data_IF_925632517362
#
_entry.id   IF_925632517362
#
_cell.length_a   1.000
_cell.length_b   1.000
_cell.length_c   1.000
_cell.angle_alpha   90.00
_cell.angle_beta   90.00
_cell.angle_gamma   90.00
#
_symmetry.space_group_name_H-M   'P 1'
#
loop_
_entity.id
_entity.type
_entity.pdbx_description
1 polymer ?
#
# COMPACT_ATOMS: atom_id res chain seq x y z
N UNK A 1 19.12 38.14 -31.35
CA UNK A 1 18.58 38.31 -29.83
C UNK A 1 18.28 36.46 -30.26
N UNK A 2 19.35 35.86 -28.98
CA UNK A 2 18.93 34.18 -29.13
C UNK A 2 17.61 34.13 -28.71
N UNK A 3 16.88 32.51 -29.09
CA UNK A 3 15.91 32.39 -29.01
C UNK A 3 15.99 31.44 -27.22
N UNK A 4 14.45 31.28 -27.01
CA UNK A 4 14.75 30.73 -25.52
C UNK A 4 14.97 29.49 -25.34
N UNK A 5 15.13 28.24 -26.30
CA UNK A 5 15.80 27.42 -26.27
C UNK A 5 17.16 27.61 -27.30
N UNK A 6 17.79 28.23 -27.84
CA UNK A 6 19.07 28.24 -28.26
C UNK A 6 19.73 29.72 -27.70
N UNK A 7 20.14 30.05 -26.46
CA UNK A 7 20.54 30.81 -26.10
C UNK A 7 21.99 31.20 -26.53
N UNK A 8 22.50 32.78 -26.99
CA UNK A 8 24.02 32.41 -27.48
C UNK A 8 25.34 32.33 -26.30
N UNK A 9 24.54 32.72 -25.26
CA UNK A 9 25.33 32.76 -24.17
C UNK A 9 24.87 33.06 -22.54
N UNK A 10 25.51 32.83 -21.81
CA UNK A 10 24.54 33.55 -20.22
C UNK A 10 26.10 34.17 -19.67
N UNK A 11 25.63 34.91 -18.21
CA UNK A 11 26.98 35.28 -17.60
C UNK A 11 26.18 35.02 -16.01
N UNK A 12 27.77 35.05 -15.46
CA UNK A 12 27.34 34.72 -13.91
C UNK A 12 27.58 36.29 -12.87
N UNK A 13 27.07 36.41 -12.41
CA UNK A 13 27.05 38.07 -11.54
C UNK A 13 27.36 37.77 -10.24
N UNK A 14 28.48 37.76 -9.52
CA UNK A 14 28.83 37.49 -8.05
C UNK A 14 28.82 39.15 -7.53
N UNK A 15 27.75 39.11 -6.78
CA UNK A 15 27.22 40.26 -5.98
C UNK A 15 28.31 40.57 -4.71
N UNK A 16 29.37 39.65 -4.41
CA UNK A 16 30.00 39.70 -3.32
C UNK A 16 31.11 40.55 -3.50
N UNK A 17 31.64 39.57 -4.72
CA UNK A 17 33.10 40.30 -5.36
C UNK A 17 33.06 41.54 -6.30
N UNK A 18 31.48 41.69 -6.52
CA UNK A 18 31.24 42.68 -7.79
C UNK A 18 31.77 42.56 -8.86
N UNK A 19 32.28 40.97 -9.88
CA UNK A 19 32.50 40.70 -10.38
C UNK A 19 31.58 40.19 -11.50
N UNK A 20 31.77 40.31 -13.09
CA UNK A 20 30.86 39.05 -13.95
C UNK A 20 31.63 38.35 -14.50
N UNK A 21 31.07 37.34 -14.97
CA UNK A 21 32.34 36.24 -15.56
C UNK A 21 31.13 35.38 -17.21
N UNK A 22 32.21 34.99 -17.58
CA UNK A 22 31.97 34.70 -19.32
C UNK A 22 30.66 33.09 -18.57
N UNK A 23 29.66 33.05 -18.21
CA UNK A 23 28.88 31.42 -18.04
C UNK A 23 30.02 30.22 -18.85
N UNK A 24 30.24 30.67 -20.02
CA UNK A 24 30.63 29.56 -20.89
C UNK A 24 32.13 29.29 -20.74
N UNK A 25 32.84 29.77 -19.54
CA UNK A 25 34.26 29.75 -19.25
C UNK A 25 33.91 28.56 -17.53
N UNK A 26 32.43 28.93 -17.06
CA UNK A 26 32.44 27.79 -16.05
C UNK A 26 31.46 26.75 -16.16
N UNK A 27 30.42 26.71 -17.18
CA UNK A 27 29.81 25.81 -17.40
C UNK A 27 29.42 26.01 -18.77
N UNK A 28 29.50 25.10 -19.59
CA UNK A 28 29.31 24.89 -21.00
C UNK A 28 27.28 25.23 -21.34
N UNK A 29 27.09 25.70 -22.39
CA UNK A 29 25.79 26.08 -22.86
C UNK A 29 24.96 24.91 -22.88
N UNK A 30 25.73 24.06 -23.42
CA UNK A 30 25.36 22.65 -23.68
C UNK A 30 24.84 22.02 -22.70
N UNK A 31 25.74 22.45 -21.52
CA UNK A 31 25.70 21.42 -19.92
C UNK A 31 24.73 22.19 -19.31
N UNK A 32 24.58 23.61 -18.87
CA UNK A 32 23.30 24.32 -19.09
C UNK A 32 21.91 24.01 -19.29
N UNK A 33 21.59 24.07 -20.62
CA UNK A 33 20.91 23.22 -20.81
C UNK A 33 19.95 22.45 -21.16
N UNK A 34 20.70 21.17 -20.80
CA UNK A 34 20.66 20.32 -19.78
C UNK A 34 20.12 20.06 -18.57
N UNK A 35 20.49 20.87 -18.05
CA UNK A 35 19.90 21.33 -16.42
C UNK A 35 18.29 21.94 -16.87
N UNK A 36 17.74 22.44 -17.81
CA UNK A 36 16.83 23.37 -18.11
C UNK A 36 15.53 22.10 -19.37
N UNK A 37 16.54 21.36 -19.60
CA UNK A 37 15.73 20.16 -19.92
C UNK A 37 15.06 19.48 -18.80
N UNK A 38 14.47 19.49 -18.08
CA UNK A 38 13.73 19.00 -16.95
C UNK A 38 12.44 18.87 -17.83
N UNK A 39 12.03 18.48 -18.77
CA UNK A 39 11.49 17.34 -19.33
C UNK A 39 12.06 16.60 -19.83
N UNK A 40 11.66 15.30 -19.38
CA UNK A 40 11.39 13.71 -19.04
C UNK A 40 11.72 13.58 -21.05
N UNK A 41 12.88 13.26 -21.23
CA UNK A 41 13.13 12.50 -23.27
C UNK A 41 12.78 10.88 -22.91
N UNK A 42 12.26 10.64 -24.18
CA UNK A 42 12.69 8.96 -24.27
C UNK A 42 13.48 8.55 -23.86
N UNK A 43 14.74 9.34 -23.70
CA UNK A 43 16.44 8.96 -22.92
C UNK A 43 16.31 8.33 -22.18
N UNK A 44 15.88 9.62 -20.92
CA UNK A 44 15.33 9.41 -19.71
C UNK A 44 14.58 8.24 -19.47
N UNK A 45 13.50 8.02 -19.96
CA UNK A 45 12.66 7.15 -19.61
C UNK A 45 13.63 5.52 -18.86
N UNK A 46 14.39 5.09 -20.05
CA UNK A 46 15.02 3.73 -19.89
C UNK A 46 16.43 3.98 -18.79
N UNK A 47 16.58 5.07 -18.38
CA UNK A 47 17.68 5.69 -17.40
C UNK A 47 16.62 5.69 -16.43
N UNK A 48 15.36 6.23 -16.44
CA UNK A 48 14.56 6.11 -14.60
C UNK A 48 14.24 4.35 -14.53
N UNK A 49 13.77 3.72 -15.33
CA UNK A 49 13.55 2.32 -15.11
C UNK A 49 14.69 1.46 -14.78
N UNK A 50 15.97 1.78 -15.44
CA UNK A 50 17.08 1.23 -14.97
C UNK A 50 17.55 1.86 -13.84
N UNK A 51 17.63 3.16 -13.60
CA UNK A 51 17.78 3.58 -12.09
C UNK A 51 16.90 2.66 -11.00
N UNK A 52 15.31 2.69 -11.01
CA UNK A 52 14.19 1.64 -9.89
C UNK A 52 15.11 0.09 -9.99
N UNK A 53 15.51 -0.16 -11.37
CA UNK A 53 15.67 -1.63 -10.68
C UNK A 53 17.25 -1.72 -10.42
N UNK A 54 18.13 -0.89 -10.38
CA UNK A 54 19.57 -1.24 -9.99
C UNK A 54 19.04 -0.86 -8.08
N UNK A 55 18.06 -0.06 -7.86
CA UNK A 55 18.12 0.46 -6.76
C UNK A 55 17.42 -0.91 -5.70
N UNK A 56 16.53 -1.29 -6.47
CA UNK A 56 15.39 -2.69 -5.81
C UNK A 56 16.76 -3.55 -5.89
N UNK A 57 17.59 -4.20 -6.75
CA UNK A 57 18.98 -5.23 -6.70
C UNK A 57 19.99 -5.14 -5.82
N UNK A 58 19.98 -3.17 -5.45
CA UNK A 58 21.00 -2.85 -3.95
C UNK A 58 20.42 -3.37 -2.75
N UNK A 59 18.99 -3.02 -2.84
CA UNK A 59 18.07 -3.41 -1.58
C UNK A 59 16.48 -3.37 -2.03
N UNK A 60 16.50 -5.33 -2.17
CA UNK A 60 15.06 -6.31 -2.23
C UNK A 60 13.91 -5.27 -1.69
N UNK A 61 14.59 -4.93 -0.29
CA UNK A 61 13.08 -4.44 0.89
C UNK A 61 12.85 -3.14 0.69
N UNK A 62 13.30 -2.17 -0.71
CA UNK A 62 12.77 -0.70 -0.49
C UNK A 62 11.41 -0.82 -0.43
N UNK A 63 11.21 0.84 -0.36
CA UNK A 63 9.72 0.94 -0.29
C UNK A 63 9.38 2.16 -1.14
N UNK A 64 8.32 2.33 -1.56
CA UNK A 64 8.19 3.13 -2.96
C UNK A 64 8.25 4.54 -1.97
N UNK A 65 8.57 5.34 -0.97
CA UNK A 65 8.66 5.73 -0.46
C UNK A 65 10.32 6.89 -0.60
N UNK A 66 11.18 5.34 -0.19
CA UNK A 66 12.48 5.38 -0.14
C UNK A 66 12.86 5.72 -1.43
N UNK A 67 12.55 5.03 -2.67
CA UNK A 67 12.80 4.90 -3.75
C UNK A 67 12.43 6.35 -4.41
N UNK A 68 10.56 6.83 -4.32
CA UNK A 68 10.80 7.96 -4.45
C UNK A 68 11.13 9.51 -4.12
N UNK A 69 12.02 9.27 -2.83
CA UNK A 69 13.19 10.12 -2.31
C UNK A 69 14.12 10.53 -3.17
N UNK A 70 14.83 9.46 -3.77
CA UNK A 70 15.96 9.57 -4.65
C UNK A 70 15.54 9.69 -6.44
N UNK A 71 14.53 9.22 -6.48
CA UNK A 71 13.90 9.22 -7.61
C UNK A 71 13.54 10.76 -8.15
N UNK A 72 12.94 11.34 -6.98
CA UNK A 72 12.78 13.26 -6.90
C UNK A 72 13.83 13.52 -7.09
N UNK A 73 14.94 13.72 -5.73
CA UNK A 73 16.36 14.42 -5.85
C UNK A 73 16.86 14.61 -7.32
N UNK A 74 17.07 13.12 -8.33
CA UNK A 74 17.86 12.95 -9.49
C UNK A 74 16.85 13.31 -10.71
N UNK A 75 15.61 12.85 -10.61
CA UNK A 75 14.79 13.31 -11.96
C UNK A 75 13.38 13.90 -11.70
N UNK A 76 13.06 14.95 -10.53
CA UNK A 76 11.85 15.35 -10.28
C UNK A 76 10.73 14.35 -10.67
N UNK A 77 10.85 12.95 -10.11
CA UNK A 77 9.46 12.11 -11.02
C UNK A 77 9.59 11.17 -9.55
N UNK A 78 8.37 10.27 -9.26
CA UNK A 78 7.87 9.67 -8.13
C UNK A 78 7.23 8.45 -8.68
N UNK A 79 7.77 7.27 -8.36
CA UNK A 79 6.65 6.05 -8.70
C UNK A 79 5.47 6.26 -8.04
N UNK A 80 4.07 5.70 -8.56
CA UNK A 80 2.75 5.33 -7.77
C UNK A 80 2.51 3.86 -7.71
N UNK A 81 1.24 3.82 -7.02
CA UNK A 81 0.93 2.44 -6.66
C UNK A 81 0.33 1.98 -7.88
N UNK A 82 -0.09 2.47 -9.05
CA UNK A 82 -0.24 1.71 -10.25
C UNK A 82 1.15 1.67 -10.86
N UNK A 83 2.22 1.37 -10.48
CA UNK A 83 3.60 1.58 -10.87
C UNK A 83 3.59 2.45 -12.29
N UNK A 84 2.89 3.44 -12.42
CA UNK A 84 3.52 4.33 -13.05
C UNK A 84 4.51 5.47 -13.03
N UNK A 85 5.27 6.23 -13.28
CA UNK A 85 6.23 6.79 -13.20
C UNK A 85 5.69 8.44 -13.63
N UNK A 86 5.61 9.14 -12.88
CA UNK A 86 5.03 10.85 -12.86
C UNK A 86 5.89 11.57 -12.75
N UNK A 87 6.01 12.82 -13.48
CA UNK A 87 6.78 14.12 -13.23
C UNK A 87 5.72 15.20 -12.15
N UNK A 88 6.55 15.93 -11.86
CA UNK A 88 5.93 17.42 -10.70
C UNK A 88 4.67 17.46 -11.56
N UNK A 89 4.19 17.34 -12.75
CA UNK A 89 2.84 17.76 -13.23
C UNK A 89 1.86 16.67 -13.35
N UNK A 90 2.40 15.87 -12.77
CA UNK A 90 1.50 14.60 -12.87
C UNK A 90 1.17 13.96 -14.21
N UNK A 91 2.32 14.12 -14.97
CA UNK A 91 2.38 13.95 -16.26
C UNK A 91 3.12 12.17 -16.14
N UNK A 92 2.31 11.13 -16.97
CA UNK A 92 2.80 9.73 -16.92
C UNK A 92 4.64 10.11 -18.05
N UNK A 93 5.33 9.60 -17.01
CA UNK A 93 6.89 9.83 -17.55
C UNK A 93 7.56 8.25 -18.39
N UNK A 94 6.94 7.20 -17.03
CA UNK A 94 7.81 5.40 -17.74
C UNK A 94 6.60 4.90 -16.81
N UNK A 95 7.02 3.55 -16.69
CA UNK A 95 6.34 2.82 -16.24
C UNK A 95 7.78 1.93 -15.54
N UNK A 96 7.16 1.00 -14.25
CA UNK A 96 8.30 0.26 -13.95
C UNK A 96 7.65 -0.60 -14.49
N UNK A 97 9.27 -1.99 -14.42
CA UNK A 97 9.65 -3.05 -15.19
C UNK A 97 8.31 -3.87 -14.05
N UNK A 98 7.42 -5.09 -14.92
CA UNK A 98 6.61 -5.60 -14.03
C UNK A 98 6.97 -6.76 -12.71
N UNK A 99 8.77 -6.84 -13.05
CA UNK A 99 9.18 -7.73 -11.46
C UNK A 99 9.79 -6.36 -10.46
N UNK A 100 10.20 -5.51 -10.99
CA UNK A 100 10.29 -4.43 -9.97
C UNK A 100 9.03 -4.00 -9.30
N UNK A 101 7.89 -4.17 -9.77
CA UNK A 101 6.69 -3.47 -9.44
C UNK A 101 6.07 -4.60 -8.16
N UNK A 102 6.27 -5.81 -8.99
CA UNK A 102 5.58 -6.63 -8.00
C UNK A 102 6.69 -6.73 -6.64
N UNK A 103 7.75 -6.42 -6.88
CA UNK A 103 8.87 -6.79 -5.17
C UNK A 103 8.11 -4.83 -4.60
N UNK A 104 7.99 -4.07 -5.39
CA UNK A 104 7.56 -2.89 -4.45
C UNK A 104 6.65 -3.39 -4.16
N UNK A 105 5.12 -3.98 -4.56
CA UNK A 105 3.91 -4.22 -4.27
C UNK A 105 4.20 -5.06 -3.03
N UNK A 106 4.73 -5.94 -3.29
CA UNK A 106 5.29 -7.69 -2.12
C UNK A 106 5.70 -6.62 -0.79
N UNK A 107 6.78 -5.34 -0.85
CA UNK A 107 7.36 -4.45 0.01
C UNK A 107 6.31 -3.59 0.93
N UNK A 108 5.45 -3.30 -0.39
CA UNK A 108 4.37 -2.47 0.74
C UNK A 108 3.36 -3.39 1.22
N UNK A 109 3.22 -4.79 0.98
CA UNK A 109 2.41 -5.42 1.40
C UNK A 109 2.93 -5.62 3.56
N UNK A 110 3.85 -6.29 3.35
CA UNK A 110 5.28 -6.73 4.29
C UNK A 110 4.96 -5.13 4.76
N UNK A 111 5.57 -3.83 4.59
CA UNK A 111 5.17 -2.66 5.95
C UNK A 111 4.01 -2.73 6.27
N UNK A 112 2.80 -2.39 5.25
CA UNK A 112 1.45 -2.19 6.00
C UNK A 112 1.23 -3.51 6.90
N UNK A 113 1.21 -4.78 6.35
CA UNK A 113 0.89 -5.57 7.92
C UNK A 113 1.73 -5.26 9.06
N UNK A 114 3.10 -4.97 8.80
CA UNK A 114 4.00 -4.57 9.89
C UNK A 114 3.66 -3.39 10.80
N UNK A 115 2.73 -2.98 10.34
CA UNK A 115 2.08 -1.52 11.11
C UNK A 115 0.85 -1.98 11.96
N UNK A 116 0.50 -3.48 12.26
CA UNK A 116 -0.58 -3.81 13.07
C UNK A 116 0.26 -4.20 14.23
N UNK A 117 1.41 -4.28 14.48
CA UNK A 117 2.22 -4.57 15.09
C UNK A 117 1.74 -5.91 15.93
N UNK A 118 2.28 -6.72 15.33
CA UNK A 118 1.63 -8.32 16.22
C UNK A 118 2.71 -8.54 17.27
N UNK A 119 2.40 -8.61 17.75
CA UNK A 119 3.37 -9.32 19.68
C UNK A 119 2.98 -10.47 19.54
N UNK A 120 2.17 -11.38 19.40
CA UNK A 120 2.69 -12.64 19.61
C UNK A 120 3.05 -13.38 18.25
N UNK A 121 3.63 -14.79 18.00
CA UNK A 121 3.87 -15.55 16.96
C UNK A 121 2.47 -15.45 16.25
N UNK A 122 0.73 -16.16 16.99
CA UNK A 122 0.11 -16.08 16.20
C UNK A 122 -0.43 -15.33 15.44
N UNK A 123 -0.41 -13.69 16.22
CA UNK A 123 -0.90 -12.89 15.51
C UNK A 123 -0.01 -12.23 14.62
N UNK A 124 0.94 -12.85 14.33
CA UNK A 124 1.90 -12.41 12.96
C UNK A 124 1.46 -13.80 12.25
N UNK A 125 1.35 -14.96 12.43
CA UNK A 125 0.70 -15.86 11.55
C UNK A 125 -0.22 -15.38 10.42
N UNK A 126 -1.14 -15.23 11.67
CA UNK A 126 -2.83 -14.72 11.43
C UNK A 126 -2.47 -13.78 10.29
N UNK A 127 -1.64 -12.34 10.60
CA UNK A 127 -1.44 -11.72 9.79
C UNK A 127 -0.81 -11.62 8.62
N UNK A 128 0.26 -12.17 8.84
CA UNK A 128 0.92 -12.98 7.42
C UNK A 128 0.34 -13.87 6.24
N UNK A 129 -1.00 -14.65 6.77
CA UNK A 129 -1.87 -15.33 5.94
C UNK A 129 -3.24 -14.38 5.37
N UNK A 130 -3.10 -13.27 6.18
CA UNK A 130 -3.89 -12.37 6.13
C UNK A 130 -3.68 -11.28 5.03
N UNK A 131 -2.24 -11.09 4.57
CA UNK A 131 -1.65 -9.96 3.96
C UNK A 131 -0.80 -10.71 2.54
N UNK A 132 -1.31 -12.50 2.29
CA UNK A 132 -0.89 -13.04 1.53
C UNK A 132 0.85 -12.89 1.54
N UNK A 133 1.42 -12.94 2.45
CA UNK A 133 2.86 -12.84 2.91
C UNK A 133 3.31 -14.49 2.75
N UNK A 134 4.43 -14.19 1.93
CA UNK A 134 5.00 -16.16 2.18
C UNK A 134 5.75 -16.51 3.12
N UNK A 135 7.02 -15.63 3.24
CA UNK A 135 8.05 -15.96 4.42
C UNK A 135 7.25 -14.41 5.77
N UNK A 136 7.19 -15.50 6.78
CA UNK A 136 6.19 -14.98 7.97
C UNK A 136 7.91 -14.09 8.54
N UNK A 137 9.00 -14.30 8.65
CA UNK A 137 10.33 -13.92 8.90
C UNK A 137 10.20 -12.12 8.60
N UNK A 138 9.12 -12.24 7.28
CA UNK A 138 9.51 -10.66 6.80
C UNK A 138 9.02 -9.66 7.62
N UNK A 139 8.02 -10.57 8.62
CA UNK A 139 7.10 -9.45 9.87
C UNK A 139 7.62 -10.01 11.21
N UNK A 140 7.89 -8.72 11.26
CA UNK A 140 8.48 -8.38 13.23
C UNK A 140 7.42 -8.33 14.58
N UNK A 141 7.86 -9.30 15.44
CA UNK A 141 7.05 -9.37 16.60
C UNK A 141 7.26 -7.79 17.00
N UNK A 142 6.78 -7.53 17.51
CA UNK A 142 6.99 -5.93 18.61
C UNK A 142 5.89 -5.99 19.81
N UNK A 143 6.60 -6.29 21.19
CA UNK A 143 6.38 -5.92 22.34
C UNK A 143 4.93 -4.59 22.69
N UNK A 144 5.60 -4.00 22.41
CA UNK A 144 4.95 -2.68 22.32
C UNK A 144 3.99 -2.12 21.60
N UNK A 145 2.92 -2.71 22.04
CA UNK A 145 1.37 -2.42 21.25
C UNK A 145 1.31 -1.22 21.72
N UNK A 146 0.43 -0.11 20.62
CA UNK A 146 -0.61 0.87 21.56
C UNK A 146 -1.32 0.86 22.22
N UNK A 147 -1.53 0.85 23.45
CA UNK A 147 -2.59 -0.16 24.15
C UNK A 147 -3.88 1.06 24.11
N UNK A 148 -3.18 2.41 23.71
CA UNK A 148 -4.91 3.56 23.14
C UNK A 148 -5.79 2.61 22.15
N UNK A 149 -4.53 2.59 21.48
CA UNK A 149 -5.41 2.08 19.87
C UNK A 149 -6.40 0.93 20.15
N UNK A 150 -5.63 -0.14 20.77
CA UNK A 150 -6.13 -1.59 21.04
C UNK A 150 -7.42 -1.69 21.78
N UNK A 151 -7.31 -0.36 22.98
CA UNK A 151 -8.66 -0.81 23.79
C UNK A 151 -9.61 0.74 23.19
N UNK A 152 -9.38 1.58 21.83
CA UNK A 152 -10.57 1.87 21.18
C UNK A 152 -10.99 0.72 20.36
N UNK A 153 -10.44 -0.13 19.39
CA UNK A 153 -10.57 -1.16 18.87
C UNK A 153 -11.59 -2.37 19.78
N UNK A 154 -11.04 -2.53 21.23
CA UNK A 154 -12.00 -3.36 21.44
C UNK A 154 -13.11 -2.98 22.24
N UNK A 155 -12.90 -1.21 22.54
CA UNK A 155 -14.30 -1.15 22.76
C UNK A 155 -15.70 -0.80 21.32
N UNK A 156 -14.53 -0.25 20.28
CA UNK A 156 -15.57 -0.74 19.23
C UNK A 156 -16.22 -1.88 18.63
N UNK A 157 -15.44 -3.26 19.10
CA UNK A 157 -16.25 -3.95 18.58
C UNK A 157 -16.73 -4.21 19.62
N UNK A 158 -17.14 -4.04 21.15
CA UNK A 158 -17.72 -4.34 22.23
C UNK A 158 -19.37 -3.35 21.61
N UNK A 159 -19.34 -2.41 21.56
CA UNK A 159 -20.26 -1.07 21.45
C UNK A 159 -20.91 -2.12 19.99
N UNK A 160 -20.28 -2.53 19.36
CA UNK A 160 -20.98 -3.26 18.12
C UNK A 160 -21.65 -4.84 18.42
N UNK A 161 -21.08 -5.60 18.92
CA UNK A 161 -21.77 -6.99 19.40
C UNK A 161 -22.84 -6.52 20.56
N UNK A 162 -22.52 -5.60 21.52
CA UNK A 162 -23.70 -5.63 22.59
C UNK A 162 -25.02 -4.66 21.85
N UNK A 163 -25.04 -3.62 20.64
CA UNK A 163 -25.97 -3.48 19.87
C UNK A 163 -27.38 -4.20 19.74
N UNK A 164 -28.30 -3.70 20.36
CA UNK A 164 -30.05 -4.87 20.04
C UNK A 164 -30.16 -4.57 18.45
N UNK A 165 -29.80 -3.65 17.70
CA UNK A 165 -30.03 -3.76 16.34
C UNK A 165 -30.39 -4.75 16.00
N UNK A 166 -31.17 -4.79 14.56
CA UNK A 166 -31.61 -5.80 13.99
C UNK A 166 -30.40 -6.11 12.49
N UNK A 167 -29.36 -5.11 12.22
CA UNK A 167 -28.53 -5.50 11.33
C UNK A 167 -27.49 -6.43 11.80
N UNK A 168 -26.94 -7.52 10.67
CA UNK A 168 -26.11 -8.30 11.58
C UNK A 168 -24.89 -7.51 11.72
N UNK A 169 -24.38 -8.52 13.24
CA UNK A 169 -23.40 -7.65 13.58
C UNK A 169 -22.01 -7.69 12.73
N UNK A 170 -21.80 -8.53 11.58
CA UNK A 170 -20.64 -9.00 10.59
C UNK A 170 -20.79 -7.87 9.49
N UNK A 171 -22.09 -7.17 9.43
CA UNK A 171 -22.49 -6.14 8.47
C UNK A 171 -21.36 -4.60 9.21
N UNK A 172 -22.06 -4.37 10.08
CA UNK A 172 -21.24 -3.10 10.69
C UNK A 172 -20.09 -3.25 11.41
N UNK A 173 -19.37 -4.96 11.89
CA UNK A 173 -17.89 -4.71 11.71
C UNK A 173 -17.31 -4.39 10.19
N UNK A 174 -18.02 -5.07 8.64
CA UNK A 174 -16.92 -4.87 7.76
C UNK A 174 -17.41 -3.06 7.36
N UNK A 175 -18.49 -2.97 7.52
CA UNK A 175 -18.74 -1.70 7.31
C UNK A 175 -17.37 -0.42 8.03
N UNK A 176 -16.82 -0.77 9.68
CA UNK A 176 -16.13 -0.53 10.13
C UNK A 176 -14.75 -0.70 9.62
N UNK A 177 -14.73 -1.80 8.63
CA UNK A 177 -13.13 -2.40 8.05
C UNK A 177 -12.81 -3.16 9.47
N UNK A 178 -13.22 -4.30 9.81
CA UNK A 178 -13.19 -5.11 10.89
C UNK A 178 -12.98 -6.42 10.20
N UNK A 179 -12.69 -7.05 10.29
CA UNK A 179 -12.55 -8.60 10.14
C UNK A 179 -12.47 -9.48 10.99
N UNK A 180 -13.45 -10.55 11.53
CA UNK A 180 -13.47 -11.17 12.32
C UNK A 180 -12.70 -13.05 11.73
N UNK A 181 -11.11 -12.97 12.08
CA UNK A 181 -10.89 -14.64 11.80
C UNK A 181 -10.72 -15.55 13.06
N UNK A 182 -11.14 -16.79 12.65
CA UNK A 182 -11.58 -17.90 13.47
C UNK A 182 -9.78 -18.51 13.13
N UNK A 183 -9.43 -18.69 13.83
CA UNK A 183 -8.16 -19.94 13.69
C UNK A 183 -7.91 -20.76 15.10
N UNK A 184 -8.57 -22.32 15.43
CA UNK A 184 -8.81 -23.34 15.92
C UNK A 184 -10.29 -22.70 16.45
N UNK A 185 -9.96 -22.58 18.18
CA UNK A 185 -11.07 -22.51 19.06
C UNK A 185 -10.96 -20.66 19.31
N UNK A 186 -10.19 -19.97 19.10
CA UNK A 186 -9.60 -18.82 19.24
C UNK A 186 -10.25 -17.76 18.14
N UNK A 187 -10.87 -16.29 18.58
CA UNK A 187 -11.38 -15.55 17.49
C UNK A 187 -10.57 -14.43 17.61
N UNK A 188 -9.99 -13.84 16.42
CA UNK A 188 -9.27 -12.66 16.13
C UNK A 188 -10.20 -11.60 15.54
N UNK A 189 -10.17 -10.44 15.73
CA UNK A 189 -10.70 -9.34 15.19
C UNK A 189 -9.33 -8.27 14.73
N UNK A 190 -9.33 -8.20 13.37
CA UNK A 190 -8.57 -7.29 12.20
C UNK A 190 -9.35 -5.69 12.17
N UNK A 191 -8.65 -5.24 12.95
CA UNK A 191 -8.96 -3.74 12.35
C UNK A 191 -7.90 -2.60 11.55
N UNK A 192 -8.36 -2.83 10.43
CA UNK A 192 -8.02 -2.18 8.97
C UNK A 192 -7.44 -0.77 9.33
N UNK A 193 -8.59 0.08 9.54
CA UNK A 193 -8.73 1.36 9.90
C UNK A 193 -7.46 1.77 10.93
N UNK A 194 -7.57 1.14 12.32
CA UNK A 194 -6.82 1.15 13.00
C UNK A 194 -5.12 0.58 13.39
N UNK A 195 -5.07 -0.58 11.76
CA UNK A 195 -4.05 -1.37 12.02
C UNK A 195 -3.79 -2.03 13.48
N UNK A 196 -4.78 -2.67 14.23
CA UNK A 196 -5.01 -3.26 15.35
C UNK A 196 -4.89 -4.95 14.77
N UNK A 197 -4.66 -5.59 15.64
CA UNK A 197 -5.10 -7.19 16.08
C UNK A 197 -5.31 -7.01 17.14
N UNK A 198 -6.66 -8.01 17.50
CA UNK A 198 -6.70 -8.67 19.04
C UNK A 198 -7.39 -9.95 19.12
N UNK A 199 -6.97 -10.73 20.28
CA UNK A 199 -7.36 -11.51 20.56
C UNK A 199 -8.79 -11.43 21.30
N UNK A 200 -9.95 -11.95 21.07
CA UNK A 200 -10.70 -11.70 21.26
C UNK A 200 -11.52 -12.59 22.19
N UNK A 201 -10.62 -13.45 22.71
CA UNK A 201 -10.70 -14.29 23.64
C UNK A 201 -10.05 -13.74 24.61
N UNK A 202 -9.12 -12.78 24.90
CA UNK A 202 -8.37 -12.40 25.94
C UNK A 202 -9.04 -11.05 26.58
N UNK A 203 -10.37 -10.61 25.54
CA UNK A 203 -11.22 -9.78 26.10
C UNK A 203 -12.71 -9.92 27.29
N UNK A 204 -13.09 -8.90 27.36
CA UNK A 204 -14.22 -8.79 28.14
C UNK A 204 -15.48 -8.85 27.58
N UNK A 205 -15.50 -8.97 26.02
CA UNK A 205 -16.48 -8.95 25.17
C UNK A 205 -16.84 -10.32 25.02
N UNK A 206 -18.10 -10.21 24.69
CA UNK A 206 -19.52 -11.73 24.72
C UNK A 206 -19.26 -12.51 23.21
N UNK A 207 -18.18 -12.64 22.70
CA UNK A 207 -17.89 -13.73 21.62
C UNK A 207 -18.87 -14.61 21.35
N UNK A 208 -19.70 -15.02 22.61
CA UNK A 208 -20.87 -16.32 22.09
C UNK A 208 -22.08 -15.91 20.83
N UNK A 209 -22.14 -14.47 20.39
CA UNK A 209 -23.03 -14.18 19.22
C UNK A 209 -21.95 -14.15 18.25
N UNK A 210 -20.49 -14.24 18.40
CA UNK A 210 -19.59 -14.09 16.90
C UNK A 210 -19.16 -15.69 16.89
N UNK A 211 -19.71 -16.56 17.55
CA UNK A 211 -19.38 -17.97 17.21
C UNK A 211 -20.80 -18.32 16.57
N UNK A 212 -21.87 -18.01 16.75
CA UNK A 212 -23.02 -18.72 16.46
C UNK A 212 -23.19 -18.54 14.61
N UNK A 213 -23.04 -17.71 14.16
CA UNK A 213 -22.17 -17.69 12.78
C UNK A 213 -21.94 -19.15 12.02
N UNK A 214 -21.10 -19.37 12.24
CA UNK A 214 -20.35 -20.72 12.33
C UNK A 214 -21.03 -22.24 11.39
N UNK A 215 -22.43 -21.92 11.72
CA UNK A 215 -22.87 -22.96 11.93
C UNK A 215 -24.33 -23.22 11.12
N UNK A 216 -24.17 -22.13 10.05
CA UNK A 216 -25.31 -22.22 8.67
C UNK A 216 -24.73 -23.09 7.79
N UNK A 217 -24.46 -24.22 8.11
CA UNK A 217 -23.95 -25.31 7.05
C UNK A 217 -24.58 -26.61 6.87
N UNK A 218 -26.04 -26.70 7.73
CA UNK A 218 -26.55 -28.70 8.21
C UNK A 218 -27.96 -28.24 7.62
N UNK A 219 -28.57 -29.16 6.84
CA UNK A 219 -29.59 -29.66 6.45
C UNK A 219 -30.26 -28.71 5.29
N UNK A 220 -30.15 -28.66 4.05
CA UNK A 220 -30.80 -28.46 3.03
C UNK A 220 -30.78 -29.72 1.94
N UNK A 221 -31.19 -31.00 1.95
CA UNK A 221 -30.94 -32.13 1.22
C UNK A 221 -32.08 -31.73 -0.02
N UNK A 222 -31.31 -32.14 -1.26
CA UNK A 222 -31.65 -32.41 -2.44
C UNK A 222 -30.68 -32.16 -3.84
N UNK A 223 -30.33 -33.57 -4.38
CA UNK A 223 -29.63 -33.27 -5.39
C UNK A 223 -28.22 -33.78 -5.44
N UNK A 224 -28.40 -35.14 -5.68
CA UNK A 224 -27.10 -36.52 -5.42
C UNK A 224 -26.63 -36.10 -6.96
N UNK A 225 -24.82 -35.92 -6.97
CA UNK A 225 -23.79 -36.99 -7.62
C UNK A 225 -22.62 -36.71 -7.60
N UNK A 226 -21.70 -37.19 -7.35
CA UNK A 226 -20.28 -36.57 -6.64
C UNK A 226 -18.39 -36.88 -7.35
N UNK A 227 -18.22 -35.92 -6.30
CA UNK A 227 -16.76 -36.22 -5.72
C UNK A 227 -15.71 -35.81 -7.01
N UNK A 228 -14.72 -34.79 -6.65
CA UNK A 228 -13.04 -34.81 -6.01
C UNK A 228 -12.49 -33.70 -5.95
N UNK A 229 -11.74 -33.78 -4.67
CA UNK A 229 -11.20 -32.34 -4.14
C UNK A 229 -11.24 -31.28 -3.32
N UNK A 230 -10.67 -31.83 -2.11
CA UNK A 230 -11.02 -31.15 -0.59
C UNK A 230 -10.43 -29.78 -0.38
N UNK A 231 -11.49 -29.03 0.14
CA UNK A 231 -10.33 -27.86 1.13
C UNK A 231 -11.02 -26.19 0.53
N UNK A 232 -12.27 -26.51 0.31
CA UNK A 232 -12.69 -24.65 -0.16
C UNK A 232 -14.28 -24.43 1.01
N UNK A 233 -13.57 -23.93 2.60
CA UNK A 233 -15.07 -23.47 2.80
C UNK A 233 -13.92 -21.82 3.72
N UNK A 234 -15.11 -20.79 3.52
CA UNK A 234 -15.19 -19.78 3.86
C UNK A 234 -13.93 -19.15 3.28
N UNK A 235 -12.97 -18.89 2.81
CA UNK A 235 -12.08 -18.07 1.74
C UNK A 235 -12.97 -17.41 0.86
N UNK A 236 -13.65 -18.31 -0.19
CA UNK A 236 -14.22 -17.33 -1.23
C UNK A 236 -15.39 -16.29 -1.35
N UNK A 237 -15.49 -16.06 -0.15
CA UNK A 237 -16.81 -15.45 0.19
C UNK A 237 -16.07 -13.53 0.41
N UNK A 238 -14.73 -13.77 0.98
CA UNK A 238 -13.61 -12.67 0.94
C UNK A 238 -13.43 -11.98 -0.06
N UNK A 239 -13.40 -12.95 -1.11
CA UNK A 239 -13.08 -13.08 -2.36
C UNK A 239 -14.52 -12.29 -3.36
N UNK A 240 -15.53 -12.05 -2.46
CA UNK A 240 -16.84 -11.76 -3.20
C UNK A 240 -16.78 -10.15 -2.12
N UNK A 241 -16.54 -9.97 -1.48
CA UNK A 241 -16.72 -8.64 -0.62
C UNK A 241 -15.58 -7.66 -0.71
N UNK A 242 -14.11 -8.01 -1.48
CA UNK A 242 -13.11 -6.80 -1.54
C UNK A 242 -13.92 -6.56 -3.26
N UNK A 243 -14.88 -6.97 -3.73
CA UNK A 243 -15.65 -6.48 -5.09
C UNK A 243 -16.31 -5.31 -5.17
N UNK A 244 -16.59 -4.26 -3.92
CA UNK A 244 -17.63 -3.21 -3.79
C UNK A 244 -16.86 -1.93 -4.40
N UNK A 245 -17.25 -2.01 -6.07
CA UNK A 245 -17.51 -0.99 -6.25
C UNK A 245 -17.81 0.77 -5.94
N UNK A 246 -17.58 1.14 -4.97
CA UNK A 246 -18.43 2.27 -4.75
C UNK A 246 -17.87 3.62 -5.08
N UNK A 247 -17.99 4.57 -6.14
CA UNK A 247 -17.89 5.33 -6.54
C UNK A 247 -18.14 7.01 -5.88
N UNK A 248 -17.00 7.35 -4.85
CA UNK A 248 -17.18 8.60 -3.90
C UNK A 248 -16.12 9.15 -3.87
N UNK A 249 -16.13 10.81 -4.62
CA UNK A 249 -15.96 11.87 -5.27
C UNK A 249 -15.63 12.55 -4.27
N UNK A 250 -14.41 12.85 -2.99
CA UNK A 250 -14.02 14.38 -3.12
C UNK A 250 -12.48 15.36 -2.36
N UNK A 251 -12.02 15.51 -3.58
CA UNK A 251 -11.23 16.68 -2.90
C UNK A 251 -9.91 16.17 -1.61
N UNK A 252 -9.14 15.78 -1.82
CA UNK A 252 -7.78 17.02 -1.68
C UNK A 252 -6.50 16.34 -2.78
N UNK A 253 -6.31 17.88 -3.50
CA UNK A 253 -5.00 17.90 -4.36
C UNK A 253 -3.86 18.21 -3.20
N UNK A 254 -2.48 17.42 -3.49
CA UNK A 254 -1.36 18.25 -2.89
C UNK A 254 -0.87 17.26 -1.50
N UNK A 255 -0.36 16.67 -1.52
CA UNK A 255 0.84 16.03 -0.58
C UNK A 255 0.21 14.56 0.18
N UNK A 256 -0.36 13.33 -0.49
CA UNK A 256 -0.29 11.84 -0.14
C UNK A 256 1.02 11.47 -1.16
N UNK A 257 2.31 11.31 -0.51
CA UNK A 257 2.96 10.22 -0.75
C UNK A 257 3.26 10.02 0.51
N UNK A 258 2.20 9.02 1.14
CA UNK A 258 1.97 8.40 2.51
C UNK A 258 0.76 9.05 3.33
N UNK A 259 -0.49 8.07 2.38
CA UNK A 259 -2.11 8.67 2.88
C UNK A 259 -2.40 7.39 3.05
N UNK A 260 -2.77 6.48 3.82
CA UNK A 260 -3.07 5.10 3.86
C UNK A 260 -4.23 5.07 3.56
N UNK A 261 -5.21 4.99 2.28
CA UNK A 261 -5.81 4.57 2.10
C UNK A 261 -6.33 4.14 0.35
N UNK A 262 -5.49 3.03 0.34
CA UNK A 262 -5.46 2.18 -1.31
C UNK A 262 -6.05 0.30 -1.24
N UNK A 263 -7.13 0.16 -0.70
CA UNK A 263 -7.73 -0.62 -0.43
C UNK A 263 -7.54 -1.78 -1.69
N UNK A 264 -7.74 -1.03 -2.47
CA UNK A 264 -7.90 -1.63 -3.90
C UNK A 264 -7.03 -2.21 -4.48
N UNK A 265 -5.82 -1.89 -4.09
CA UNK A 265 -4.90 -2.68 -4.57
C UNK A 265 -3.99 -3.85 -3.96
N UNK A 266 -4.77 -4.36 -3.17
CA UNK A 266 -4.49 -5.56 -2.24
C UNK A 266 -5.36 -7.07 -3.46
N UNK A 267 -6.37 -6.39 -3.96
CA UNK A 267 -7.13 -7.30 -4.67
C UNK A 267 -7.59 -7.23 -6.39
N UNK A 268 -6.22 -6.13 -6.71
CA UNK A 268 -6.54 -6.20 -8.14
C UNK A 268 -5.39 -6.77 -9.39
N UNK A 269 -6.24 -8.23 -9.46
CA UNK A 269 -4.96 -8.85 -10.12
C UNK A 269 -5.54 -8.92 -11.48
N UNK A 270 -6.24 -7.72 -11.49
CA UNK A 270 -7.01 -7.34 -13.44
C UNK A 270 -6.37 -6.80 -14.05
N UNK A 271 -5.10 -5.74 -13.54
CA UNK A 271 -4.64 -4.63 -14.36
C UNK A 271 -3.34 -4.54 -15.06
N UNK A 272 -3.00 -5.84 -15.75
CA UNK A 272 -2.10 -6.50 -16.94
C UNK A 272 -2.58 -7.31 -17.38
N UNK A 273 -3.88 -6.76 -18.00
CA UNK A 273 -3.89 -6.65 -19.72
C UNK A 273 -4.19 -5.69 -20.61
N UNK A 274 -3.21 -5.34 -21.03
CA UNK A 274 -2.93 -4.68 -22.18
C UNK A 274 -1.42 -4.59 -23.30
#
# INVERSE_FOLDING_TARGET
>A
MGKKDTPYGYIIVDHKEKATYKGKDVLGIKDLLRFKKEAVTEENKDEIATFIHNLLEENKRQTIGELNEKLWRKYNVNVYHDGFVRDRHYKMVSQVNAKDFETLRYNFKVQWIQSFNPSTEEERAILCKFGHIEDVNDILIKENNDVDKINSTINHIKSTVDSEETDSIYKELNRTKIVIIRKEDTLYAIDMGASTIVNLNETDIDITKLKQHSSVGVNASAGIIPNRGSGQTQIAKVESLLNFKDTGHHSNREWEVGGSDNWDDIDDERKLRQ
#
